data_IF_353037914421
#
_entry.id   IF_353037914421
#
_cell.length_a   1.000
_cell.length_b   1.000
_cell.length_c   1.000
_cell.angle_alpha   90.00
_cell.angle_beta   90.00
_cell.angle_gamma   90.00
#
_symmetry.space_group_name_H-M   'P 1'
#
loop_
_entity.id
_entity.type
_entity.pdbx_description
1 polymer ?
#
# COMPACT_ATOMS: atom_id res chain seq x y z
N UNK A 1 18.45 -2.90 4.90
CA UNK A 1 17.96 -2.50 3.64
C UNK A 1 17.21 -2.93 2.25
N UNK A 2 15.93 -2.79 2.02
CA UNK A 2 15.49 -3.16 1.03
C UNK A 2 14.44 -2.49 0.28
N UNK A 3 14.55 -1.98 -1.04
CA UNK A 3 13.95 -1.40 -1.70
C UNK A 3 13.16 -1.95 -2.61
N UNK A 4 11.84 -1.57 -3.14
CA UNK A 4 11.19 -2.07 -4.15
C UNK A 4 10.14 -0.70 -5.14
N UNK A 5 10.21 -0.77 -6.60
CA UNK A 5 9.38 0.22 -6.77
C UNK A 5 8.35 -0.84 -8.00
N UNK A 6 6.98 0.06 -7.68
CA UNK A 6 6.12 -0.87 -8.63
C UNK A 6 5.01 0.48 -9.15
N UNK A 7 4.92 -0.21 -10.51
CA UNK A 7 3.53 0.24 -11.24
C UNK A 7 2.22 0.34 -10.17
N UNK A 8 1.29 0.82 -10.13
CA UNK A 8 -0.09 1.07 -9.73
C UNK A 8 -0.98 1.44 -10.28
N UNK A 9 -2.06 0.81 -10.45
CA UNK A 9 -3.58 1.84 -10.92
C UNK A 9 -3.81 2.09 -9.86
N UNK A 10 -4.66 3.34 -9.54
CA UNK A 10 -5.95 4.11 -8.70
C UNK A 10 -7.19 3.91 -9.23
N UNK A 11 -8.12 3.43 -8.59
CA UNK A 11 -9.63 3.03 -8.88
C UNK A 11 -10.63 4.83 -9.52
N UNK A 12 -10.05 5.65 -8.27
CA UNK A 12 -10.55 7.19 -8.63
C UNK A 12 -9.83 7.69 -10.05
N UNK A 13 -8.93 7.39 -10.61
CA UNK A 13 -7.74 7.92 -11.20
C UNK A 13 -7.38 6.86 -12.48
N UNK A 14 -7.66 6.76 -13.07
CA UNK A 14 -7.81 5.16 -14.03
C UNK A 14 -6.48 5.63 -15.16
N UNK A 15 -6.79 7.19 -15.67
CA UNK A 15 -5.97 7.16 -16.54
C UNK A 15 -4.81 7.83 -16.32
N UNK A 16 -4.34 8.00 -15.25
CA UNK A 16 -3.03 8.51 -14.31
C UNK A 16 -2.16 6.87 -13.80
N UNK A 17 -1.24 7.02 -14.18
CA UNK A 17 0.17 6.08 -14.07
C UNK A 17 0.78 6.42 -12.42
N UNK A 18 0.51 5.47 -11.22
CA UNK A 18 1.56 5.48 -10.46
C UNK A 18 2.32 4.77 -10.20
N UNK A 19 3.56 5.40 -9.17
CA UNK A 19 4.40 4.25 -8.94
C UNK A 19 4.84 4.56 -7.41
N UNK A 20 4.48 3.59 -6.98
CA UNK A 20 4.51 3.03 -5.61
C UNK A 20 6.51 2.46 -5.26
N UNK A 21 7.17 3.38 -4.53
CA UNK A 21 8.25 3.54 -3.65
C UNK A 21 8.20 2.57 -2.49
N UNK A 22 8.72 1.48 -1.94
CA UNK A 22 8.70 0.89 -0.67
C UNK A 22 9.71 0.75 -0.46
N UNK A 23 10.16 1.42 0.89
CA UNK A 23 12.03 1.08 1.62
C UNK A 23 11.70 0.71 3.13
N UNK A 24 12.31 -0.57 3.62
CA UNK A 24 12.20 -1.13 4.84
C UNK A 24 13.79 -1.93 5.17
N UNK A 25 14.23 -2.40 6.63
CA UNK A 25 15.01 -2.70 6.91
C UNK A 25 14.99 -4.19 6.73
N UNK A 26 14.47 -4.71 7.84
CA UNK A 26 14.22 -6.25 8.03
C UNK A 26 13.05 -6.57 7.09
N UNK A 27 11.96 -6.63 7.23
CA UNK A 27 10.54 -6.70 6.41
C UNK A 27 9.56 -5.53 6.94
N UNK A 28 8.33 -5.46 6.21
CA UNK A 28 7.51 -4.51 6.66
C UNK A 28 7.04 -4.42 7.88
N UNK A 29 7.18 -5.70 8.61
CA UNK A 29 6.11 -5.73 9.88
C UNK A 29 6.84 -4.84 11.05
N UNK A 30 8.13 -4.73 10.92
CA UNK A 30 9.36 -3.75 11.27
C UNK A 30 8.92 -2.21 11.12
N UNK A 31 8.51 -2.05 10.21
CA UNK A 31 8.24 -0.49 9.21
C UNK A 31 8.52 -0.27 8.24
N UNK A 32 7.96 0.81 7.65
CA UNK A 32 8.63 1.08 6.18
C UNK A 32 8.30 2.37 5.78
N UNK A 33 8.94 2.98 5.00
CA UNK A 33 8.64 4.15 4.04
C UNK A 33 7.99 4.20 3.10
N UNK A 34 7.37 4.84 2.49
CA UNK A 34 6.49 4.44 1.49
C UNK A 34 6.55 6.00 0.43
N UNK A 35 6.75 5.85 -0.27
CA UNK A 35 6.68 7.06 -1.28
C UNK A 35 5.46 6.83 -2.93
N UNK A 36 4.75 7.62 -2.86
CA UNK A 36 3.98 7.18 -4.11
C UNK A 36 4.66 9.20 -5.20
N UNK A 37 4.50 8.27 -6.66
CA UNK A 37 4.72 9.55 -7.81
C UNK A 37 3.39 9.23 -8.74
N UNK A 38 3.09 10.04 -9.11
CA UNK A 38 2.56 10.29 -10.48
C UNK A 38 3.13 10.51 -11.81
N UNK A 39 4.82 11.13 -11.49
CA UNK A 39 5.77 11.29 -12.81
C UNK A 39 5.76 13.19 -12.18
N UNK A 40 4.77 14.07 -11.78
CA UNK A 40 4.40 15.31 -11.69
C UNK A 40 4.99 15.76 -9.77
N UNK A 41 4.65 15.08 -9.03
CA UNK A 41 4.23 15.44 -7.67
C UNK A 41 4.85 13.87 -7.00
N UNK A 42 5.43 14.12 -5.66
CA UNK A 42 5.66 12.86 -4.76
C UNK A 42 5.26 13.17 -3.89
N UNK A 43 4.64 12.25 -2.87
CA UNK A 43 3.78 12.18 -1.55
C UNK A 43 4.54 10.99 -0.83
N UNK A 44 5.47 11.45 0.63
CA UNK A 44 5.47 10.50 1.10
C UNK A 44 5.40 10.41 2.56
N UNK A 45 5.34 9.03 3.40
CA UNK A 45 4.88 8.39 4.35
C UNK A 45 5.77 7.31 5.39
N UNK A 46 5.67 7.27 6.54
CA UNK A 46 6.24 6.45 7.09
C UNK A 46 5.20 5.41 8.15
N UNK A 47 5.22 4.30 7.91
CA UNK A 47 4.75 3.76 8.58
C UNK A 47 5.59 2.88 9.62
N UNK A 48 5.38 2.85 11.38
CA UNK A 48 5.97 2.46 11.83
C UNK A 48 5.65 0.52 12.63
N UNK A 49 6.46 0.41 12.84
CA UNK A 49 5.89 -1.38 13.05
C UNK A 49 5.11 -1.50 14.65
N UNK A 50 4.68 -0.11 15.29
CA UNK A 50 3.13 -0.06 16.25
C UNK A 50 2.51 0.39 15.12
N UNK A 51 2.11 0.73 14.08
CA UNK A 51 0.66 0.79 13.29
C UNK A 51 0.71 -0.33 12.90
N UNK A 52 1.90 -1.35 12.09
CA UNK A 52 1.45 -2.66 11.89
C UNK A 52 0.79 -3.41 12.63
N UNK A 53 1.69 -3.31 13.73
CA UNK A 53 0.60 -4.25 14.68
C UNK A 53 -0.15 -4.10 15.25
N UNK A 54 -0.66 -2.35 15.55
CA UNK A 54 -1.91 -2.12 15.18
C UNK A 54 -3.25 -2.50 14.69
N UNK A 55 -2.53 -2.14 13.03
CA UNK A 55 -3.64 -2.86 12.18
C UNK A 55 -4.29 -4.17 12.29
N UNK A 56 -3.04 -4.64 12.33
CA UNK A 56 -3.32 -6.62 12.32
C UNK A 56 -3.97 -6.76 13.35
N UNK A 57 -4.13 -6.34 14.53
CA UNK A 57 -5.19 -6.68 15.50
C UNK A 57 -6.31 -5.93 15.30
N UNK A 58 -6.43 -4.69 14.89
CA UNK A 58 -7.84 -4.67 14.30
C UNK A 58 -8.52 -5.11 13.39
N UNK A 59 -7.85 -5.36 12.79
CA UNK A 59 -8.31 -6.74 11.46
C UNK A 59 -8.60 -8.18 12.37
N UNK A 60 -8.42 -8.07 13.45
CA UNK A 60 -8.49 -10.02 13.63
C UNK A 60 -7.51 -10.85 13.16
N UNK A 61 -6.40 -10.23 12.34
CA UNK A 61 -5.66 -10.98 11.86
C UNK A 61 -4.12 -11.08 12.87
N UNK A 62 -3.25 -12.72 12.53
CA UNK A 62 -2.55 -13.36 12.89
C UNK A 62 -1.42 -12.16 12.37
N UNK A 63 -0.48 -11.00 12.68
CA UNK A 63 0.38 -10.35 12.35
C UNK A 63 1.12 -11.06 11.67
N UNK A 64 2.06 -12.28 11.37
CA UNK A 64 2.78 -13.01 10.69
C UNK A 64 1.83 -12.93 9.21
N UNK A 65 1.09 -13.32 8.58
CA UNK A 65 0.08 -13.64 8.12
C UNK A 65 -0.44 -11.84 7.77
N UNK A 66 -0.46 -10.63 8.46
CA UNK A 66 -1.36 -9.60 8.08
C UNK A 66 0.17 -9.11 7.10
N UNK A 67 1.34 -9.31 7.50
CA UNK A 67 2.83 -8.75 7.35
C UNK A 67 2.88 -9.07 5.52
N UNK A 68 2.79 -10.93 5.64
CA UNK A 68 2.96 -11.36 4.36
C UNK A 68 2.19 -11.32 3.49
N UNK A 69 0.28 -11.19 3.66
CA UNK A 69 -0.40 -10.28 2.77
C UNK A 69 0.08 -8.77 2.22
N UNK A 70 0.29 -8.21 3.20
CA UNK A 70 1.16 -6.99 3.77
C UNK A 70 2.49 -6.73 2.07
N UNK A 71 3.11 -7.46 2.32
CA UNK A 71 4.27 -7.74 1.07
C UNK A 71 3.79 -8.12 -0.20
N UNK A 72 3.06 -9.02 -0.07
CA UNK A 72 2.81 -9.39 -1.41
C UNK A 72 1.75 -8.53 -2.49
N UNK A 73 0.71 -7.56 -1.43
CA UNK A 73 0.04 -6.54 -1.84
C UNK A 73 1.00 -5.19 -2.54
N UNK A 74 1.90 -4.71 -1.47
CA UNK A 74 3.10 -3.66 -2.08
C UNK A 74 3.86 -3.81 -2.81
N UNK A 75 4.81 -5.28 -2.94
CA UNK A 75 5.41 -5.55 -4.39
C UNK A 75 5.35 -6.29 -4.54
N UNK A 76 3.80 -6.71 -5.03
CA UNK A 76 3.21 -7.43 -6.26
C UNK A 76 4.06 -8.93 -6.80
N UNK A 77 5.16 -8.79 -5.56
CA UNK A 77 6.07 -10.29 -5.79
C UNK A 77 5.45 -11.34 -5.39
N UNK A 78 5.03 -12.38 -6.65
CA UNK A 78 4.64 -13.63 -6.31
C UNK A 78 2.43 -13.72 -6.24
N UNK A 79 2.25 -12.63 -7.38
CA UNK A 79 0.82 -12.27 -7.09
C UNK A 79 0.38 -13.03 -8.62
N UNK A 80 -0.39 -14.15 -8.85
CA UNK A 80 -0.86 -14.65 -9.91
C UNK A 80 -2.11 -14.35 -10.50
N UNK A 81 -2.83 -13.96 -9.35
CA UNK A 81 -4.45 -14.03 -9.67
C UNK A 81 -5.34 -13.04 -8.49
N UNK A 82 -4.32 -12.32 -7.85
CA UNK A 82 -5.38 -11.44 -6.82
C UNK A 82 -5.23 -10.31 -6.65
N UNK A 83 -6.52 -9.38 -7.80
CA UNK A 83 -6.19 -8.05 -7.90
C UNK A 83 -6.72 -7.37 -6.42
N UNK A 84 -5.58 -6.20 -6.41
CA UNK A 84 -6.17 -5.35 -5.34
C UNK A 84 -6.27 -4.07 -5.89
N UNK A 85 -7.14 -2.88 -5.44
CA UNK A 85 -7.00 -1.60 -5.89
C UNK A 85 -6.89 -0.72 -5.12
N UNK A 86 -6.25 0.12 -5.47
CA UNK A 86 -5.64 1.30 -4.73
C UNK A 86 -6.39 2.29 -5.27
N UNK A 87 -6.57 3.20 -3.96
CA UNK A 87 -7.52 4.57 -3.61
C UNK A 87 -7.01 5.51 -3.07
N UNK A 88 -6.81 6.41 -3.75
CA UNK A 88 -6.59 8.04 -3.05
C UNK A 88 -7.49 8.92 -3.16
N UNK A 89 -7.47 9.48 -1.62
CA UNK A 89 -8.37 10.91 -1.50
C UNK A 89 -7.38 12.02 -1.00
N UNK A 90 -8.15 13.01 -1.06
CA UNK A 90 -7.31 14.37 -0.14
C UNK A 90 -7.66 13.69 1.28
N UNK A 91 -6.68 13.61 2.42
CA UNK A 91 -7.08 13.67 3.94
C UNK A 91 -8.22 14.58 4.59
N UNK A 92 -8.04 15.96 3.58
CA UNK A 92 -9.12 17.22 3.98
C UNK A 92 -9.14 17.86 2.43
N UNK A 93 -9.99 18.69 2.38
CA UNK A 93 -10.40 19.34 1.22
C UNK A 93 -9.61 20.19 1.07
N UNK A 94 -8.11 20.72 0.11
CA UNK A 94 -7.48 21.73 0.00
C UNK A 94 -5.95 21.12 0.95
N UNK A 95 -5.72 20.28 1.37
CA UNK A 95 -4.73 19.39 1.95
C UNK A 95 -4.14 18.85 1.16
N UNK A 96 -2.44 18.92 0.90
CA UNK A 96 -1.66 18.37 0.20
C UNK A 96 -1.63 16.60 1.10
N UNK A 97 -2.53 16.34 2.09
CA UNK A 97 -1.86 14.98 2.59
C UNK A 97 -3.09 14.24 2.10
N UNK A 98 -2.49 13.34 1.52
CA UNK A 98 -3.00 12.09 0.65
C UNK A 98 -3.24 10.73 1.97
N UNK A 99 -4.90 10.16 1.57
CA UNK A 99 -4.96 9.01 2.44
C UNK A 99 -4.74 7.82 0.77
N UNK A 100 -3.87 6.74 1.26
CA UNK A 100 -3.36 6.01 0.29
C UNK A 100 -4.39 4.89 0.85
N UNK A 101 -4.92 4.13 0.56
CA UNK A 101 -5.75 2.84 0.83
C UNK A 101 -5.99 1.87 -0.12
N UNK A 102 -6.06 0.61 0.00
CA UNK A 102 -6.16 -0.74 -0.64
C UNK A 102 -6.86 -1.54 -0.11
N UNK A 103 -7.59 -2.32 -1.44
CA UNK A 103 -8.37 -3.31 -0.91
C UNK A 103 -8.54 -4.22 -1.68
N UNK A 104 -8.78 -5.64 -1.46
CA UNK A 104 -8.55 -6.71 -1.60
C UNK A 104 -10.06 -6.62 -2.72
N UNK A 105 -9.35 -7.17 -4.36
CA UNK A 105 -10.97 -7.69 -5.01
C UNK A 105 -11.25 -8.64 -4.71
N UNK A 106 -12.34 -9.23 -4.35
CA UNK A 106 -12.77 -10.23 -3.94
C UNK A 106 -13.37 -10.59 -5.62
N UNK A 107 -12.76 -11.74 -6.28
CA UNK A 107 -13.66 -11.86 -7.58
C UNK A 107 -14.62 -12.81 -6.96
N UNK A 108 -15.73 -12.51 -6.30
CA UNK A 108 -16.65 -13.52 -6.23
C UNK A 108 -18.08 -12.73 -6.57
N UNK A 109 -18.86 -13.02 -7.56
CA UNK A 109 -19.88 -13.26 -8.55
C UNK A 109 -20.26 -12.85 -9.51
N UNK A 110 -20.18 -13.97 -10.52
CA UNK A 110 -21.17 -14.33 -11.39
C UNK A 110 -22.38 -14.62 -11.35
#
# INVERSE_FOLDING_TARGET
>A
MKVTVRKISVASEPDCTYYLRLEWAEDLGAGFVVLLCDGVSAWSGEVLEEDVTREAQEMEMPRERYVNDLQLILTGVGQTDQSYSFHLAPKQSGSPMLQLSYEKVQSDMS
#
